data_IF_390721538741
#
_entry.id   IF_390721538741
#
_cell.length_a   1.000
_cell.length_b   1.000
_cell.length_c   1.000
_cell.angle_alpha   90.00
_cell.angle_beta   90.00
_cell.angle_gamma   90.00
#
_symmetry.space_group_name_H-M   'P 1'
#
loop_
_entity.id
_entity.type
_entity.pdbx_description
1 polymer ?
#
# COMPACT_ATOMS: atom_id res chain seq x y z
N UNK A 1 -9.51 -6.53 -4.85
CA UNK A 1 -10.12 -5.22 -4.90
C UNK A 1 -9.50 -4.14 -4.05
N UNK A 2 -9.93 -4.54 -2.47
CA UNK A 2 -9.53 -3.65 -1.53
C UNK A 2 -7.72 -3.33 -1.35
N UNK A 3 -6.82 -3.91 -1.72
CA UNK A 3 -5.31 -3.92 -2.07
C UNK A 3 -5.10 -2.76 -3.43
N UNK A 4 -5.70 -3.59 -4.43
CA UNK A 4 -5.59 -2.86 -5.56
C UNK A 4 -6.41 -0.90 -5.68
N UNK A 5 -7.29 -0.80 -5.23
CA UNK A 5 -7.46 0.35 -4.79
C UNK A 5 -6.60 1.35 -3.28
N UNK A 6 -6.28 0.65 -2.45
CA UNK A 6 -5.26 1.32 -1.50
C UNK A 6 -3.77 1.48 -2.24
N UNK A 7 -3.17 0.39 -3.21
CA UNK A 7 -2.39 0.72 -3.76
C UNK A 7 -2.44 1.72 -4.41
N UNK A 8 -3.33 1.89 -5.29
CA UNK A 8 -3.43 3.05 -6.01
C UNK A 8 -3.90 4.61 -5.63
N UNK A 9 -4.30 4.49 -4.53
CA UNK A 9 -4.22 5.86 -3.33
C UNK A 9 -2.91 6.08 -2.86
N UNK A 10 -2.31 5.26 -2.34
CA UNK A 10 -1.15 5.41 -2.10
C UNK A 10 0.43 5.44 -3.14
N UNK A 11 -0.44 5.06 -4.51
CA UNK A 11 0.79 5.33 -5.33
C UNK A 11 0.66 6.69 -5.80
N UNK A 12 -1.01 6.94 -5.83
CA UNK A 12 -0.88 8.43 -6.54
C UNK A 12 -0.58 9.63 -5.19
N UNK A 13 -1.00 9.27 -3.90
CA UNK A 13 -0.65 10.54 -3.14
C UNK A 13 0.73 10.54 -3.03
N UNK A 14 1.35 9.56 -2.64
CA UNK A 14 3.25 9.58 -2.56
C UNK A 14 3.78 10.62 -4.15
N UNK A 15 3.07 9.97 -5.26
CA UNK A 15 4.12 10.80 -6.52
C UNK A 15 3.32 12.20 -6.30
N UNK A 16 2.29 12.82 -6.13
CA UNK A 16 1.98 13.88 -5.44
C UNK A 16 2.93 14.71 -4.31
N UNK A 17 2.92 14.16 -3.37
CA UNK A 17 3.93 14.78 -2.62
C UNK A 17 5.39 14.70 -2.76
N UNK A 18 5.95 13.87 -3.69
CA UNK A 18 7.30 14.05 -4.30
C UNK A 18 6.87 15.39 -5.30
N UNK A 19 6.20 15.66 -6.24
CA UNK A 19 6.32 16.23 -7.09
C UNK A 19 5.82 17.67 -6.36
N UNK A 20 5.61 18.09 -5.22
CA UNK A 20 5.24 19.17 -4.13
C UNK A 20 6.06 19.93 -3.25
N UNK A 21 7.17 18.50 -3.04
CA UNK A 21 8.64 18.45 -2.27
C UNK A 21 9.75 19.01 -3.78
N UNK A 22 9.69 18.61 -4.92
CA UNK A 22 10.04 19.43 -5.55
C UNK A 22 9.83 20.55 -6.35
N UNK A 23 8.57 20.89 -6.36
CA UNK A 23 8.27 21.98 -6.66
C UNK A 23 8.57 23.46 -5.40
N UNK A 24 8.65 22.61 -3.97
CA UNK A 24 9.03 23.54 -3.15
C UNK A 24 10.55 23.95 -2.88
N UNK A 25 11.20 23.20 -3.60
CA UNK A 25 12.66 23.21 -3.68
C UNK A 25 13.55 22.26 -4.78
N UNK A 26 13.08 22.91 -6.15
CA UNK A 26 13.45 22.77 -7.63
C UNK A 26 14.99 22.19 -7.27
N UNK A 27 15.96 22.44 -6.40
CA UNK A 27 17.53 22.12 -6.04
C UNK A 27 17.38 20.71 -5.53
N UNK A 28 16.21 20.04 -5.08
CA UNK A 28 16.63 18.91 -4.89
C UNK A 28 16.96 17.81 -5.45
N UNK A 29 18.18 17.08 -5.09
CA UNK A 29 18.44 15.98 -6.14
C UNK A 29 17.42 14.83 -6.13
N UNK A 30 17.10 14.06 -6.83
CA UNK A 30 15.98 12.93 -6.81
C UNK A 30 16.78 11.94 -5.26
N UNK A 31 17.82 11.87 -5.00
CA UNK A 31 17.84 11.46 -3.58
C UNK A 31 17.59 11.93 -2.27
N UNK A 32 17.84 13.42 -2.61
CA UNK A 32 16.69 14.08 -1.18
C UNK A 32 15.35 13.99 -1.58
N UNK A 33 14.93 13.71 -2.73
CA UNK A 33 13.29 13.73 -3.01
C UNK A 33 13.29 12.12 -2.34
N UNK A 34 13.47 11.39 -2.68
CA UNK A 34 13.24 9.97 -2.00
C UNK A 34 13.47 9.43 -0.49
N UNK A 35 14.40 10.16 -0.17
CA UNK A 35 14.54 10.48 1.66
C UNK A 35 13.63 11.16 2.39
N UNK A 36 12.91 12.25 1.11
CA UNK A 36 11.78 13.22 1.89
C UNK A 36 10.51 12.46 1.93
N UNK A 37 10.27 12.32 0.69
CA UNK A 37 9.15 11.65 0.29
C UNK A 37 9.19 9.98 1.23
N UNK A 38 10.09 9.13 1.23
CA UNK A 38 9.88 8.01 2.23
C UNK A 38 9.91 8.22 3.85
N UNK A 39 9.69 9.20 4.05
CA UNK A 39 9.48 9.68 5.72
C UNK A 39 7.67 9.88 5.51
N UNK A 40 7.45 11.02 4.70
CA UNK A 40 6.17 11.04 4.17
C UNK A 40 5.37 10.25 4.61
N UNK A 41 6.03 8.78 3.26
CA UNK A 41 4.85 7.72 2.76
C UNK A 41 4.86 6.53 4.57
N UNK A 42 6.12 6.58 5.21
CA UNK A 42 6.07 5.86 6.16
C UNK A 42 5.10 6.08 7.72
N UNK A 43 5.41 7.62 7.54
CA UNK A 43 4.43 8.22 9.07
C UNK A 43 2.88 7.94 8.35
N UNK A 44 2.18 7.05 7.24
CA UNK A 44 1.04 7.39 7.00
C UNK A 44 0.60 5.97 6.44
N UNK A 45 1.73 5.09 6.35
CA UNK A 45 1.52 3.40 5.63
C UNK A 45 0.86 2.69 6.74
N UNK A 46 1.58 3.02 7.83
CA UNK A 46 1.19 2.06 9.02
C UNK A 46 -0.21 2.27 9.31
N UNK A 47 -0.93 3.11 8.87
CA UNK A 47 -2.58 3.21 9.27
C UNK A 47 -3.41 2.67 8.16
N UNK A 48 -2.83 2.75 7.32
CA UNK A 48 -2.91 2.00 5.74
C UNK A 48 -3.34 0.38 6.20
N UNK A 49 -1.84 0.16 6.37
CA UNK A 49 -1.58 -1.57 6.76
C UNK A 49 -2.91 -1.93 7.61
N UNK A 50 -2.37 -0.88 8.77
CA UNK A 50 -4.17 -1.60 9.92
C UNK A 50 -5.43 -1.57 9.46
N UNK A 51 -5.38 -0.86 8.15
CA UNK A 51 -6.63 -0.77 7.83
C UNK A 51 -6.95 -1.41 7.00
N UNK A 52 -6.24 -1.57 6.23
CA UNK A 52 -6.26 -3.20 5.11
C UNK A 52 -6.51 -4.40 5.84
N UNK A 53 -5.85 -4.98 7.25
CA UNK A 53 -5.79 -6.36 8.02
C UNK A 53 -7.01 -6.13 8.45
N UNK A 54 -7.75 -5.21 9.03
CA UNK A 54 -8.99 -4.49 9.40
C UNK A 54 -10.30 -5.09 8.19
N UNK A 55 -9.83 -5.01 7.10
CA UNK A 55 -10.74 -4.80 6.36
C UNK A 55 -10.93 -6.26 5.54
N UNK A 56 -9.60 -6.63 5.82
CA UNK A 56 -9.44 -8.69 5.03
C UNK A 56 -10.15 -9.48 6.46
N UNK A 57 -10.11 -9.02 7.22
CA UNK A 57 -10.64 -9.91 8.68
C UNK A 57 -11.60 -9.97 8.70
N UNK A 58 -12.57 -8.35 8.32
CA UNK A 58 -13.90 -8.21 8.03
C UNK A 58 -14.43 -8.59 7.17
N UNK A 59 -13.88 -8.79 6.05
CA UNK A 59 -14.33 -10.00 4.45
C UNK A 59 -14.32 -11.06 5.07
N UNK A 60 -13.32 -12.34 6.10
CA UNK A 60 -13.46 -13.64 6.48
C UNK A 60 -14.14 -13.87 7.68
N UNK A 61 -15.35 -12.67 7.89
CA UNK A 61 -16.35 -13.27 8.81
C UNK A 61 -17.53 -14.12 8.31
N UNK A 62 -18.00 -13.82 7.00
CA UNK A 62 -18.86 -14.47 6.74
C UNK A 62 -18.43 -16.19 6.30
N UNK A 63 -16.94 -16.11 6.18
CA UNK A 63 -16.82 -17.65 5.70
C UNK A 63 -16.32 -18.72 7.32
N UNK A 64 -15.84 -17.63 8.15
CA UNK A 64 -15.72 -17.90 9.82
C UNK A 64 -16.78 -18.42 9.95
N UNK A 65 -17.89 -17.83 9.63
CA UNK A 65 -19.67 -17.89 10.15
C UNK A 65 -19.72 -19.47 9.54
N UNK A 66 -19.53 -19.91 8.00
CA UNK A 66 -20.41 -20.55 7.52
C UNK A 66 -19.50 -22.08 7.62
N UNK A 67 -17.95 -21.81 8.70
CA UNK A 67 -17.06 -23.08 8.87
C UNK A 67 -18.01 -23.41 10.79
N UNK A 68 -18.32 -22.11 11.29
CA UNK A 68 -18.94 -22.57 12.62
C UNK A 68 -20.19 -23.14 12.60
N UNK A 69 -21.17 -22.74 11.69
CA UNK A 69 -22.01 -23.37 11.17
C UNK A 69 -21.97 -24.74 11.20
N UNK A 70 -21.13 -25.10 10.24
CA UNK A 70 -21.31 -26.54 9.50
C UNK A 70 -20.28 -27.90 10.34
N UNK A 71 -20.31 -27.09 11.34
CA UNK A 71 -19.83 -28.06 12.82
C UNK A 71 -18.04 -28.13 12.35
N UNK A 72 -17.11 -27.59 11.72
CA UNK A 72 -15.94 -28.18 10.94
C UNK A 72 -15.27 -27.97 11.84
N UNK A 73 -14.27 -29.26 12.14
CA UNK A 73 -12.67 -29.05 12.76
C UNK A 73 -12.24 -27.90 12.32
N UNK A 74 -11.27 -26.95 13.71
CA UNK A 74 -10.28 -26.09 13.10
C UNK A 74 -9.13 -26.35 12.43
N UNK A 75 -8.83 -27.69 12.83
CA UNK A 75 -7.93 -28.09 11.82
C UNK A 75 -8.68 -28.68 10.11
N UNK A 76 -9.08 -28.78 9.80
CA UNK A 76 -9.42 -28.82 8.70
C UNK A 76 -10.32 -27.30 8.30
N UNK A 77 -10.59 -26.39 8.63
CA UNK A 77 -10.37 -25.09 8.61
C UNK A 77 -8.93 -24.49 8.20
N UNK A 78 -7.95 -24.65 8.75
CA UNK A 78 -6.85 -24.38 8.43
C UNK A 78 -6.05 -25.05 7.44
N UNK A 79 -6.95 -26.20 6.96
CA UNK A 79 -6.36 -26.85 5.73
C UNK A 79 -7.45 -26.65 4.47
N UNK A 80 -8.11 -25.56 4.61
CA UNK A 80 -9.07 -25.55 3.45
C UNK A 80 -8.44 -24.23 2.54
N UNK A 81 -8.87 -24.45 1.03
CA UNK A 81 -8.37 -23.77 0.54
C UNK A 81 -8.96 -22.49 0.17
N UNK A 82 -10.01 -22.36 0.94
CA UNK A 82 -10.84 -20.97 0.59
C UNK A 82 -9.88 -19.95 2.19
N UNK A 83 -9.38 -20.70 3.17
CA UNK A 83 -8.74 -20.02 4.36
C UNK A 83 -7.21 -19.89 3.57
N UNK A 84 -6.68 -20.81 2.84
CA UNK A 84 -5.40 -20.57 2.20
C UNK A 84 -5.42 -19.41 1.32
N UNK A 85 -6.42 -19.35 0.93
CA UNK A 85 -6.53 -18.22 -0.31
C UNK A 85 -6.40 -16.64 0.62
N UNK A 86 -7.44 -16.80 1.44
CA UNK A 86 -7.42 -15.28 2.11
C UNK A 86 -6.27 -15.16 2.56
N UNK A 87 -5.33 -15.95 3.51
CA UNK A 87 -3.94 -15.41 3.99
C UNK A 87 -2.94 -15.00 2.94
N UNK A 88 -2.95 -16.15 2.20
CA UNK A 88 -1.90 -15.40 0.89
C UNK A 88 -2.62 -14.18 0.87
N UNK A 89 -3.82 -13.88 0.06
CA UNK A 89 -4.24 -12.60 -0.27
C UNK A 89 -4.09 -11.27 0.31
N UNK A 90 -4.09 -11.55 1.78
CA UNK A 90 -3.51 -10.79 2.44
C UNK A 90 -2.28 -10.39 2.89
N UNK A 91 -1.68 -11.25 2.42
CA UNK A 91 -0.20 -11.24 2.84
C UNK A 91 0.64 -10.62 1.38
N UNK A 92 -0.01 -10.79 0.16
CA UNK A 92 0.38 -10.22 -1.03
C UNK A 92 -0.10 -9.06 -1.17
N UNK A 93 -1.21 -8.56 -0.75
CA UNK A 93 -1.48 -7.72 -0.16
C UNK A 93 -1.18 -6.67 0.25
N UNK A 94 -1.01 -7.01 2.24
CA UNK A 94 0.13 -5.94 2.21
C UNK A 94 1.46 -5.90 2.28
N UNK A 95 2.41 -7.03 1.98
CA UNK A 95 3.75 -7.18 0.63
C UNK A 95 3.62 -5.91 -0.33
N UNK A 96 2.66 -6.17 -1.21
CA UNK A 96 2.25 -5.09 -2.21
C UNK A 96 2.01 -3.53 -1.94
N UNK A 97 1.68 -3.41 -0.87
CA UNK A 97 1.40 -1.83 -0.54
C UNK A 97 3.02 -1.57 0.48
N UNK A 98 3.63 -2.17 1.12
CA UNK A 98 4.90 -2.18 1.77
C UNK A 98 5.68 -1.27 0.78
N UNK A 99 5.90 -2.59 -0.41
CA UNK A 99 6.98 -2.26 -1.49
C UNK A 99 6.32 -0.88 -2.54
N UNK A 100 5.13 -0.72 -2.36
CA UNK A 100 4.65 0.38 -3.80
C UNK A 100 5.20 1.46 -2.90
N UNK A 101 4.78 1.81 -1.97
CA UNK A 101 5.54 3.41 -1.55
C UNK A 101 6.85 3.12 -1.92
N UNK A 102 8.17 2.89 -1.49
CA UNK A 102 9.38 2.75 -1.93
C UNK A 102 9.82 2.79 -3.49
N UNK A 103 8.79 2.13 -4.07
CA UNK A 103 9.08 2.11 -5.71
C UNK A 103 8.51 3.36 -5.97
N UNK A 104 7.44 3.93 -5.96
CA UNK A 104 6.58 5.11 -6.26
C UNK A 104 7.76 6.07 -6.25
N UNK A 105 8.24 6.19 -4.70
CA UNK A 105 8.69 7.30 -4.53
C UNK A 105 10.73 7.40 -5.28
N UNK A 106 10.33 6.28 -5.59
CA UNK A 106 12.17 6.14 -6.17
C UNK A 106 11.76 6.55 -7.63
N UNK A 107 10.77 5.94 -8.70
CA UNK A 107 10.39 6.82 -10.11
C UNK A 107 9.96 8.30 -9.81
N UNK A 108 8.90 8.32 -9.16
CA UNK A 108 8.39 10.20 -8.64
C UNK A 108 9.74 10.66 -8.66
N UNK A 109 10.62 10.60 -7.96
CA UNK A 109 11.85 11.60 -7.59
C UNK A 109 12.75 11.32 -8.64
N UNK A 110 13.03 10.56 -9.48
CA UNK A 110 13.50 10.42 -11.16
C UNK A 110 13.44 11.40 -12.01
N UNK A 111 11.76 11.20 -12.02
CA UNK A 111 10.75 11.42 -13.04
C UNK A 111 10.55 13.48 -12.76
N UNK A 112 10.63 13.75 -11.43
CA UNK A 112 10.31 14.72 -11.12
C UNK A 112 11.40 15.77 -11.60
N UNK A 113 12.75 15.37 -11.66
CA UNK A 113 13.73 16.30 -11.64
C UNK A 113 13.88 16.17 -13.75
N UNK A 114 13.80 15.14 -14.41
CA UNK A 114 13.58 15.31 -15.35
C UNK A 114 12.96 15.93 -16.15
N UNK A 115 11.58 16.25 -15.66
CA UNK A 115 10.22 17.51 -16.31
C UNK A 115 10.90 18.50 -16.09
N UNK A 116 11.40 18.74 -15.04
CA UNK A 116 12.40 20.53 -15.08
C UNK A 116 11.18 20.82 -14.12
N UNK A 117 11.31 22.17 -12.98
CA UNK A 117 10.30 22.42 -12.00
C UNK A 117 8.86 23.33 -13.10
N UNK A 118 7.46 22.53 -12.47
CA UNK A 118 6.23 23.20 -13.23
C UNK A 118 6.42 24.63 -13.77
N UNK A 119 6.59 25.09 -14.88
CA UNK A 119 6.44 26.54 -15.20
C UNK A 119 5.56 27.09 -14.41
N UNK A 120 5.58 28.56 -14.03
CA UNK A 120 4.86 29.73 -13.49
C UNK A 120 4.13 30.14 -13.97
N UNK A 121 2.78 29.49 -14.52
CA UNK A 121 1.50 29.98 -14.64
C UNK A 121 1.34 31.37 -14.38
#
# INVERSE_FOLDING_TARGET
>A
LGAMGALDDVTVTQASAVWELRAAAPTMTPGDLFRAGLRIGRDHIASTVNTLVLAYSGAALPLLALFVLSEQSLGSLANSEAVATEIIRTLVGSIGLVAAVPLTTWLAAHAAVEDGPPGRV
#
